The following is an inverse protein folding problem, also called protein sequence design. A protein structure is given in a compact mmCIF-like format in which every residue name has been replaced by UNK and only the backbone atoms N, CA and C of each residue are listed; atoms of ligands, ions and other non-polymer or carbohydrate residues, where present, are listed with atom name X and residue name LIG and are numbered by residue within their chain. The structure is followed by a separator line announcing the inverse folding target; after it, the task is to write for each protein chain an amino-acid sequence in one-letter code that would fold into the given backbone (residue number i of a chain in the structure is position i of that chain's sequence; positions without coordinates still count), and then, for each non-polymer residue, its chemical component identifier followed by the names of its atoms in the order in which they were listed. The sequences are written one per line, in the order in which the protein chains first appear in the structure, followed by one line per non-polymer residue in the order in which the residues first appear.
data_IF_015664905279
#
_entry.id   IF_015664905279
#
_cell.length_a   1.000
_cell.length_b   1.000
_cell.length_c   1.000
_cell.angle_alpha   90.00
_cell.angle_beta   90.00
_cell.angle_gamma   90.00
#
_symmetry.space_group_name_H-M   'P 1'
#
loop_
_entity.id
_entity.type
_entity.pdbx_description
1 polymer ?
#
# COMPACT_ATOMS: atom_id res chain seq x y z
N UNK A 1 37.32 -27.49 -3.85
CA UNK A 1 36.23 -28.18 -3.34
C UNK A 1 35.04 -27.63 -3.22
N UNK A 2 33.93 -27.95 -4.79
CA UNK A 2 32.97 -27.16 -4.70
C UNK A 2 31.53 -27.93 -4.09
N UNK A 3 30.83 -27.36 -2.74
CA UNK A 3 29.70 -28.52 -2.72
C UNK A 3 28.48 -27.42 -3.34
N UNK A 4 28.12 -28.52 -4.16
CA UNK A 4 26.97 -28.24 -4.52
C UNK A 4 25.71 -28.71 -3.76
N UNK A 5 24.73 -27.72 -3.20
CA UNK A 5 23.47 -28.31 -2.80
C UNK A 5 22.70 -28.68 -3.83
N UNK A 6 22.03 -30.09 -3.71
CA UNK A 6 20.99 -30.50 -4.45
C UNK A 6 19.67 -30.35 -3.50
N UNK A 7 18.29 -29.66 -4.40
CA UNK A 7 17.51 -29.42 -3.80
C UNK A 7 16.66 -30.57 -4.25
N UNK A 8 16.16 -31.82 -3.53
CA UNK A 8 15.46 -33.03 -4.02
C UNK A 8 14.51 -32.66 -3.70
N UNK A 9 13.25 -32.82 -4.72
CA UNK A 9 11.57 -32.37 -4.97
C UNK A 9 11.28 -33.52 -4.23
N UNK A 10 10.55 -33.58 -3.02
CA UNK A 10 9.12 -34.29 -2.27
C UNK A 10 8.38 -34.41 -2.75
N UNK A 11 7.69 -35.62 -3.72
CA UNK A 11 6.20 -36.00 -4.10
C UNK A 11 5.33 -36.61 -2.81
N UNK A 12 4.78 -35.88 -2.58
CA UNK A 12 3.37 -36.67 -1.60
C UNK A 12 2.52 -36.82 -2.60
N UNK A 13 2.66 -38.54 -2.27
CA UNK A 13 1.80 -39.69 -2.81
C UNK A 13 0.63 -39.47 -2.17
N UNK A 14 -0.83 -38.93 -2.39
CA UNK A 14 -2.46 -38.85 -2.05
C UNK A 14 -2.56 -40.32 -1.88
N UNK A 15 -2.95 -41.05 -0.67
CA UNK A 15 -3.77 -42.29 -0.66
C UNK A 15 -5.21 -42.14 -0.52
N UNK A 16 -5.73 -42.46 -1.44
CA UNK A 16 -7.29 -42.72 -1.59
C UNK A 16 -7.96 -43.84 -0.67
N UNK A 17 -8.53 -43.43 0.35
CA UNK A 17 -9.18 -44.63 0.95
C UNK A 17 -10.96 -44.86 0.66
N UNK A 18 -11.39 -45.48 0.27
CA UNK A 18 -12.69 -46.07 -0.43
C UNK A 18 -13.30 -46.07 0.97
N UNK A 19 -14.11 -45.82 0.98
CA UNK A 19 -15.60 -45.90 1.91
C UNK A 19 -16.69 -46.06 0.74
N UNK A 20 -17.19 -47.78 1.38
CA UNK A 20 -18.31 -48.03 1.07
C UNK A 20 -19.89 -47.48 1.19
N UNK A 21 -20.46 -47.94 0.19
CA UNK A 21 -22.26 -47.21 0.62
C UNK A 21 -22.79 -48.17 1.69
N UNK A 22 -23.55 -47.04 2.63
CA UNK A 22 -24.93 -47.60 3.38
C UNK A 22 -25.95 -46.76 2.93
N UNK A 23 -27.00 -47.35 2.03
CA UNK A 23 -27.93 -46.44 1.86
C UNK A 23 -29.06 -46.32 2.98
N UNK A 24 -29.42 -45.51 3.35
CA UNK A 24 -30.42 -44.80 4.10
C UNK A 24 -31.48 -44.15 3.31
N UNK A 25 -32.56 -44.12 3.27
CA UNK A 25 -33.56 -43.64 2.65
C UNK A 25 -34.03 -42.39 3.80
N UNK A 26 -34.09 -40.95 3.64
CA UNK A 26 -35.29 -40.39 4.70
C UNK A 26 -35.47 -39.51 3.79
N UNK A 27 -36.71 -38.84 3.98
CA UNK A 27 -37.96 -37.67 3.57
C UNK A 27 -37.65 -36.76 3.11
N UNK A 28 -37.85 -36.26 2.08
CA UNK A 28 -37.84 -34.94 1.43
C UNK A 28 -38.89 -33.80 1.92
N UNK A 29 -38.27 -33.15 2.83
CA UNK A 29 -38.94 -32.12 3.17
C UNK A 29 -38.00 -30.28 2.78
N UNK A 30 -39.05 -30.07 1.64
CA UNK A 30 -38.58 -29.31 0.56
C UNK A 30 -38.90 -28.16 1.47
N UNK A 31 -38.30 -27.50 2.46
CA UNK A 31 -38.19 -25.89 2.83
C UNK A 31 -37.04 -25.12 2.06
N UNK A 32 -37.63 -24.88 1.38
CA UNK A 32 -36.00 -23.55 0.78
C UNK A 32 -35.68 -22.73 1.30
N UNK A 33 -34.65 -22.89 2.19
CA UNK A 33 -33.91 -21.70 2.86
C UNK A 33 -33.36 -20.85 1.43
N UNK A 34 -33.68 -19.65 1.63
CA UNK A 34 -32.79 -18.62 0.56
C UNK A 34 -31.40 -18.52 1.04
N UNK A 35 -30.81 -19.42 -0.15
CA UNK A 35 -29.45 -19.29 -0.08
C UNK A 35 -28.50 -17.52 -0.27
N UNK A 36 -28.78 -17.40 1.07
CA UNK A 36 -28.08 -16.00 0.95
C UNK A 36 -27.11 -16.36 0.16
N UNK A 37 -26.28 -15.93 -0.78
CA UNK A 37 -24.90 -15.84 -1.56
C UNK A 37 -23.80 -14.52 -0.51
N UNK A 38 -23.79 -14.60 0.18
CA UNK A 38 -23.02 -13.32 0.88
C UNK A 38 -21.91 -13.37 -0.24
N UNK A 39 -21.76 -12.44 -0.93
CA UNK A 39 -20.97 -12.47 -1.83
C UNK A 39 -19.67 -11.66 -1.16
N UNK A 40 -18.65 -12.74 -0.84
CA UNK A 40 -17.45 -12.22 -0.54
C UNK A 40 -16.65 -11.84 -0.65
N UNK A 41 -16.63 -10.19 -0.72
CA UNK A 41 -15.45 -9.22 -1.56
C UNK A 41 -14.08 -9.72 -1.35
N UNK A 42 -13.68 -10.89 -2.52
CA UNK A 42 -12.17 -10.88 -2.41
C UNK A 42 -11.68 -10.33 -1.32
N UNK A 43 -10.97 -10.98 -0.54
CA UNK A 43 -9.81 -10.51 0.51
C UNK A 43 -8.65 -10.78 0.14
N UNK A 44 -8.34 -8.94 -0.58
CA UNK A 44 -7.18 -8.98 -1.19
C UNK A 44 -5.86 -8.78 -0.05
N UNK A 45 -5.48 -9.88 -0.16
CA UNK A 45 -4.27 -9.82 0.57
C UNK A 45 -3.58 -8.78 0.90
N UNK A 46 -3.46 -8.17 2.85
CA UNK A 46 -3.19 -6.59 2.93
C UNK A 46 -3.96 -5.72 2.46
N UNK A 47 -4.67 -5.85 1.46
CA UNK A 47 -5.32 -4.65 1.94
C UNK A 47 -6.96 -4.48 2.30
N UNK A 48 -6.88 -3.91 3.41
CA UNK A 48 -8.30 -4.24 3.66
C UNK A 48 -9.73 -2.93 3.93
N UNK A 49 -10.81 -3.05 3.87
CA UNK A 49 -11.73 -1.78 4.31
C UNK A 49 -12.54 -1.88 4.97
N UNK A 50 -12.75 -0.62 5.61
CA UNK A 50 -14.03 -0.74 6.60
C UNK A 50 -14.54 0.45 7.22
N UNK A 51 -15.63 0.75 6.51
CA UNK A 51 -16.18 1.67 6.13
C UNK A 51 -15.30 2.64 5.31
N UNK A 52 -15.07 4.05 5.86
CA UNK A 52 -14.55 4.86 4.94
C UNK A 52 -12.86 4.66 5.13
N UNK A 53 -12.59 3.37 5.84
CA UNK A 53 -10.84 3.23 5.87
C UNK A 53 -10.12 2.32 4.82
N UNK A 54 -9.18 2.70 4.04
CA UNK A 54 -8.02 1.40 3.97
C UNK A 54 -7.27 1.07 4.47
N UNK A 55 -6.87 -0.16 5.07
CA UNK A 55 -5.36 -0.72 5.51
C UNK A 55 -4.62 -0.75 4.59
N UNK A 56 -3.51 -0.58 4.33
CA UNK A 56 -2.57 -1.26 3.28
C UNK A 56 -1.73 -1.45 4.34
N UNK A 57 -1.19 -2.72 4.00
CA UNK A 57 -0.04 -3.59 4.73
C UNK A 57 0.77 -4.56 3.78
N UNK A 58 1.47 -4.06 3.20
CA UNK A 58 1.77 -4.46 2.18
C UNK A 58 3.37 -4.12 1.41
N UNK A 59 4.32 -4.28 0.83
CA UNK A 59 5.13 -3.74 -0.08
C UNK A 59 5.11 -3.12 -1.63
N UNK A 60 5.53 -2.32 -1.38
CA UNK A 60 4.47 -1.51 -2.87
C UNK A 60 5.18 -1.96 -3.98
N UNK A 61 4.61 -3.05 -4.63
CA UNK A 61 4.72 -3.30 -6.09
C UNK A 61 3.56 -2.93 -7.19
N UNK A 62 3.49 -3.66 -8.65
CA UNK A 62 2.35 -3.05 -9.49
C UNK A 62 1.11 -3.80 -9.15
N UNK A 63 1.28 -4.60 -8.78
CA UNK A 63 0.22 -5.50 -8.65
C UNK A 63 -0.51 -5.08 -7.24
N UNK A 64 0.02 -4.71 -6.14
CA UNK A 64 -0.15 -4.05 -4.84
C UNK A 64 -0.99 -2.73 -5.02
N UNK A 65 -0.70 -1.88 -6.24
CA UNK A 65 -0.34 -0.35 -6.37
C UNK A 65 -1.38 -0.84 -6.95
N UNK A 66 -1.86 -1.51 -8.30
CA UNK A 66 -3.59 -1.72 -9.14
C UNK A 66 -4.47 -1.91 -8.16
N UNK A 67 -4.09 -2.89 -7.14
CA UNK A 67 -5.30 -3.11 -6.24
C UNK A 67 -5.41 -2.05 -5.07
N UNK A 68 -4.75 -1.44 -4.66
CA UNK A 68 -4.89 -0.59 -3.65
C UNK A 68 -5.78 0.79 -5.08
N UNK A 69 -5.29 1.54 -6.03
CA UNK A 69 -6.03 2.23 -6.74
C UNK A 69 -7.77 1.69 -7.00
N UNK A 70 -7.47 0.23 -7.52
CA UNK A 70 -8.91 -0.27 -7.74
C UNK A 70 -10.43 0.06 -6.51
N UNK A 71 -9.32 -0.33 -5.18
CA UNK A 71 -10.08 -0.40 -3.67
C UNK A 71 -9.91 1.25 -3.63
N UNK A 72 -9.81 2.64 -3.78
CA UNK A 72 -9.45 3.73 -3.92
C UNK A 72 -10.45 4.18 -4.43
N UNK A 73 -10.34 3.93 -5.86
CA UNK A 73 -11.53 3.98 -6.41
C UNK A 73 -13.32 2.91 -6.21
N UNK A 74 -12.89 2.68 -5.80
CA UNK A 74 -14.27 1.79 -5.24
C UNK A 74 -15.18 2.22 -4.39
N UNK A 75 -14.26 2.51 -3.06
CA UNK A 75 -14.50 3.20 -1.90
C UNK A 75 -15.04 4.66 -2.20
N UNK A 76 -14.58 5.59 -3.71
CA UNK A 76 -14.58 6.93 -3.87
C UNK A 76 -16.35 6.74 -4.36
N UNK A 77 -16.44 5.48 -5.37
CA UNK A 77 -17.94 5.75 -5.89
C UNK A 77 -19.21 5.33 -4.32
N UNK A 78 -18.54 4.15 -3.97
CA UNK A 78 -19.59 4.29 -2.69
C UNK A 78 -19.82 4.85 -1.80
N UNK A 79 -18.64 6.06 -1.31
CA UNK A 79 -18.79 6.99 -0.33
C UNK A 79 -19.98 7.90 -1.00
N UNK A 80 -19.82 8.31 -2.39
CA UNK A 80 -20.83 9.08 -3.16
C UNK A 80 -22.17 8.91 -3.12
N UNK A 81 -22.22 8.01 -3.56
CA UNK A 81 -23.38 6.89 -3.38
C UNK A 81 -23.89 7.18 -2.28
N UNK A 82 -23.95 6.95 -1.04
CA UNK A 82 -24.22 6.42 0.36
C UNK A 82 -24.72 8.31 0.92
N UNK A 83 -23.86 8.85 0.38
CA UNK A 83 -23.91 10.49 0.52
C UNK A 83 -25.11 10.93 -0.09
N UNK A 84 -24.97 10.66 -1.36
CA UNK A 84 -27.00 10.88 -2.28
C UNK A 84 -27.84 10.44 -1.62
N UNK A 85 -27.92 9.04 -1.33
CA UNK A 85 -29.10 8.12 -0.79
C UNK A 85 -29.25 9.12 0.56
N UNK A 86 -28.22 9.37 1.84
CA UNK A 86 -28.59 9.78 3.22
C UNK A 86 -28.32 11.62 3.56
N UNK A 87 -28.59 11.90 1.85
CA UNK A 87 -28.84 13.49 1.72
C UNK A 87 -27.21 14.32 2.79
N UNK A 88 -26.00 13.59 3.07
CA UNK A 88 -24.84 13.88 3.59
C UNK A 88 -23.70 14.42 2.64
N UNK A 89 -22.48 15.06 3.32
CA UNK A 89 -21.32 15.27 2.99
C UNK A 89 -20.84 13.99 2.44
N UNK A 90 -20.16 14.08 1.77
CA UNK A 90 -18.88 12.82 1.09
C UNK A 90 -18.11 13.22 2.35
N UNK A 91 -17.32 11.60 3.02
CA UNK A 91 -16.41 11.78 4.41
C UNK A 91 -15.37 11.80 3.35
N UNK A 92 -14.10 11.73 4.15
CA UNK A 92 -12.97 11.85 3.62
C UNK A 92 -12.40 9.94 3.68
N UNK A 93 -11.62 9.58 3.00
CA UNK A 93 -10.90 8.19 2.86
C UNK A 93 -9.89 8.60 3.49
N UNK A 94 -9.92 7.46 4.57
CA UNK A 94 -8.12 7.19 4.81
C UNK A 94 -7.71 6.24 5.09
N UNK A 95 -6.75 6.55 4.63
CA UNK A 95 -5.33 5.17 3.76
C UNK A 95 -4.64 5.03 5.19
N UNK A 96 -4.70 4.37 5.78
CA UNK A 96 -3.53 3.66 6.72
C UNK A 96 -2.70 2.90 5.79
N UNK A 97 -1.53 3.13 6.37
CA UNK A 97 -0.31 2.70 5.57
C UNK A 97 0.82 2.17 6.71
N UNK A 98 1.45 0.88 6.21
CA UNK A 98 2.40 0.30 7.25
C UNK A 98 2.78 -0.69 5.61
N UNK A 99 4.61 -0.23 5.24
CA UNK A 99 4.81 -1.02 4.45
C UNK A 99 6.64 -0.33 4.80
N UNK A 100 7.30 -1.13 3.98
CA UNK A 100 8.69 -1.05 3.97
C UNK A 100 8.83 -0.45 2.56
N UNK A 101 8.01 0.23 1.71
CA UNK A 101 8.15 0.52 0.19
C UNK A 101 8.41 -0.12 -1.09
N UNK A 102 8.94 0.01 -1.96
CA UNK A 102 8.92 -0.46 -2.91
C UNK A 102 9.40 -0.11 -4.19
N UNK A 103 8.44 -0.27 -5.35
CA UNK A 103 9.20 0.00 -6.42
C UNK A 103 8.13 1.43 -6.78
N UNK A 104 9.02 2.49 -6.75
CA UNK A 104 8.95 4.17 -7.30
C UNK A 104 7.73 4.32 -7.57
N UNK A 105 7.68 3.38 -9.48
CA UNK A 105 6.95 3.96 -10.61
C UNK A 105 5.52 3.84 -10.08
N UNK A 106 5.14 2.36 -9.39
CA UNK A 106 4.02 1.99 -8.71
C UNK A 106 3.56 2.63 -7.47
N UNK A 107 4.16 3.55 -6.71
CA UNK A 107 3.98 4.65 -5.61
C UNK A 107 3.78 6.01 -6.28
N UNK A 108 4.14 6.41 -7.63
CA UNK A 108 3.63 6.85 -8.65
C UNK A 108 2.49 7.00 -8.81
N UNK A 109 1.89 6.13 -8.90
CA UNK A 109 0.79 5.52 -9.76
C UNK A 109 -0.39 5.42 -8.28
N UNK A 110 0.09 5.47 -6.98
CA UNK A 110 -1.01 5.51 -6.40
C UNK A 110 -1.40 6.93 -6.04
N UNK A 111 -0.24 7.60 -5.94
CA UNK A 111 -0.23 9.27 -5.93
C UNK A 111 -1.03 10.13 -6.99
N UNK A 112 -0.81 9.76 -8.12
CA UNK A 112 -1.64 9.67 -9.34
C UNK A 112 -3.18 9.55 -9.15
N UNK A 113 -3.59 8.47 -8.56
CA UNK A 113 -4.95 7.96 -8.44
C UNK A 113 -5.48 8.71 -7.25
N UNK A 114 -4.53 8.94 -6.01
CA UNK A 114 -5.53 10.19 -5.01
C UNK A 114 -5.46 11.43 -5.62
N UNK A 115 -4.90 11.40 -6.51
CA UNK A 115 -4.94 13.14 -6.83
C UNK A 115 -5.90 13.28 -8.08
N UNK A 116 -6.84 11.78 -8.61
CA UNK A 116 -7.63 12.09 -8.94
C UNK A 116 -8.72 11.96 -8.59
N UNK A 117 -8.59 11.47 -7.20
CA UNK A 117 -10.35 11.52 -7.26
C UNK A 117 -11.16 12.89 -6.51
N UNK A 118 -11.95 12.75 -6.23
CA UNK A 118 -12.75 14.09 -5.95
C UNK A 118 -13.03 14.28 -3.99
N UNK A 119 -13.01 12.98 -3.52
CA UNK A 119 -12.68 12.79 -2.13
C UNK A 119 -11.59 13.12 -1.72
N UNK A 120 -11.76 13.75 -0.70
CA UNK A 120 -10.10 14.06 0.45
C UNK A 120 -9.55 12.72 0.46
N UNK A 121 -8.30 12.23 0.36
CA UNK A 121 -7.29 11.04 0.75
C UNK A 121 -6.71 11.87 2.04
N UNK A 122 -7.12 11.02 3.42
CA UNK A 122 -6.69 11.35 4.50
C UNK A 122 -5.76 10.32 4.89
N UNK A 123 -4.28 10.60 4.58
CA UNK A 123 -3.11 9.15 5.19
C UNK A 123 -2.92 9.63 6.29
N UNK A 124 -2.50 7.75 6.92
CA UNK A 124 -2.43 7.66 8.39
C UNK A 124 -0.90 6.80 8.30
N UNK A 125 -0.21 6.84 8.58
CA UNK A 125 1.33 6.23 9.35
C UNK A 125 0.77 5.39 10.69
N UNK A 126 0.85 4.16 10.14
CA UNK A 126 0.91 3.73 10.76
C UNK A 126 1.77 2.20 11.75
N UNK A 127 2.09 2.90 12.60
CA UNK A 127 3.63 1.77 13.13
C UNK A 127 4.81 1.73 12.39
N UNK A 128 5.16 1.71 10.84
CA UNK A 128 6.47 2.10 10.13
C UNK A 128 5.43 2.01 8.36
N UNK A 129 6.40 3.54 7.84
CA UNK A 129 6.60 3.68 6.72
C UNK A 129 8.01 4.14 6.29
N UNK A 130 7.81 3.54 5.03
CA UNK A 130 9.76 3.88 4.40
C UNK A 130 9.53 3.90 2.61
N UNK A 131 10.45 4.76 2.92
CA UNK A 131 11.00 4.29 1.01
C UNK A 131 10.05 5.15 0.31
N UNK A 132 9.52 4.47 -0.69
CA UNK A 132 8.54 4.69 -1.54
C UNK A 132 6.67 5.06 -0.77
N UNK A 133 6.80 4.40 0.53
CA UNK A 133 5.59 4.30 1.31
C UNK A 133 5.35 5.63 1.77
N UNK A 134 6.32 6.49 1.98
CA UNK A 134 6.65 8.09 2.26
C UNK A 134 6.29 9.22 1.82
N UNK A 135 6.60 8.36 -0.11
CA UNK A 135 6.08 9.37 -1.19
C UNK A 135 4.56 9.54 -0.52
N UNK A 136 4.02 8.29 -0.94
CA UNK A 136 2.40 8.12 -0.71
C UNK A 136 1.53 8.56 0.52
N UNK A 137 2.10 8.61 1.91
CA UNK A 137 1.75 9.48 2.81
C UNK A 137 2.06 10.71 2.88
N UNK A 138 2.73 11.41 2.11
CA UNK A 138 3.02 12.86 1.91
C UNK A 138 2.04 13.60 0.85
N UNK A 139 1.72 13.19 0.40
CA UNK A 139 0.92 13.21 -0.24
C UNK A 139 -0.70 13.27 -0.15
N UNK A 140 -1.04 13.27 0.91
CA UNK A 140 -2.27 12.81 1.52
C UNK A 140 -2.97 14.44 1.59
N UNK A 141 -4.44 14.91 1.94
CA UNK A 141 -4.57 16.06 1.58
C UNK A 141 -4.77 16.15 3.37
N UNK A 142 -4.70 15.43 3.78
CA UNK A 142 -4.28 15.53 5.49
C UNK A 142 -3.29 14.51 5.95
N UNK A 143 -2.54 14.88 6.73
CA UNK A 143 -1.49 13.09 7.08
C UNK A 143 -1.21 13.13 8.30
N UNK A 144 -1.34 12.24 8.85
CA UNK A 144 -1.79 11.61 10.53
C UNK A 144 -0.65 10.75 10.94
N UNK A 145 -0.30 10.82 11.76
CA UNK A 145 0.94 9.80 12.40
C UNK A 145 0.53 8.97 13.29
N UNK A 146 0.84 8.00 13.80
CA UNK A 146 0.43 7.19 15.10
C UNK A 146 1.36 7.74 16.23
N UNK A 147 1.31 7.92 17.09
CA UNK A 147 2.06 8.15 18.49
C UNK A 147 3.62 7.77 18.42
N UNK A 148 3.32 5.60 18.20
CA UNK A 148 4.54 5.03 18.26
C UNK A 148 5.29 4.80 16.79
N UNK A 149 4.88 5.80 16.04
CA UNK A 149 4.73 5.49 14.55
C UNK A 149 6.13 5.97 13.78
N UNK A 150 6.95 5.01 13.41
CA UNK A 150 7.98 5.71 12.49
C UNK A 150 8.35 5.74 10.93
N UNK A 151 9.04 6.57 10.30
CA UNK A 151 9.45 7.00 9.10
C UNK A 151 10.65 6.72 8.33
N UNK A 152 10.88 6.25 7.44
CA UNK A 152 12.15 6.55 7.05
C UNK A 152 12.27 7.12 5.57
N UNK A 153 12.57 7.80 5.37
CA UNK A 153 13.28 8.65 4.16
C UNK A 153 15.07 8.34 3.32
N UNK A 154 14.85 7.75 2.76
CA UNK A 154 16.24 7.84 1.79
C UNK A 154 16.38 8.05 -0.04
N UNK A 155 17.17 8.39 -0.62
CA UNK A 155 17.58 7.78 -1.58
C UNK A 155 16.97 7.12 -2.28
N UNK A 156 17.25 7.27 -3.71
CA UNK A 156 16.28 6.13 -4.57
C UNK A 156 17.62 4.64 -4.69
N UNK A 157 16.84 4.14 -4.46
CA UNK A 157 18.06 2.50 -4.78
C UNK A 157 17.82 1.22 -5.95
N UNK A 158 19.05 1.23 -6.30
CA UNK A 158 18.76 0.91 -7.63
C UNK A 158 19.87 -0.13 -8.17
N UNK A 159 19.56 -0.75 -9.13
CA UNK A 159 21.28 -1.82 -9.60
C UNK A 159 20.67 -2.22 -11.07
N UNK A 160 21.63 -1.83 -11.21
CA UNK A 160 21.45 -1.95 -13.54
C UNK A 160 22.69 -3.01 -14.08
N UNK A 161 22.96 -3.85 -14.76
CA UNK A 161 24.02 -4.67 -15.04
C UNK A 161 23.35 -4.49 -16.72
N UNK A 162 24.82 -4.27 -17.49
CA UNK A 162 24.38 -4.29 -18.93
C UNK A 162 25.78 -3.81 -19.83
N UNK A 163 25.68 -3.79 -21.37
CA UNK A 163 26.60 -2.57 -22.00
C UNK A 163 26.85 -1.73 -21.10
N UNK A 164 28.18 -0.79 -21.74
CA UNK A 164 28.37 1.01 -20.71
C UNK A 164 27.06 2.22 -21.34
N UNK A 165 26.60 1.44 -22.66
CA UNK A 165 25.62 2.79 -23.09
C UNK A 165 24.27 2.20 -22.29
N UNK A 166 23.77 0.96 -21.91
CA UNK A 166 23.02 1.29 -21.28
C UNK A 166 22.51 1.46 -19.79
N UNK A 167 24.17 1.14 -19.29
CA UNK A 167 24.41 1.63 -17.85
C UNK A 167 24.25 3.28 -17.13
N UNK A 168 24.62 3.99 -18.89
CA UNK A 168 24.60 4.94 -18.83
C UNK A 168 23.24 6.03 -19.10
N UNK A 169 22.52 5.13 -19.93
CA UNK A 169 20.65 5.57 -19.91
C UNK A 169 20.04 5.63 -18.62
N UNK A 170 20.52 4.20 -17.98
CA UNK A 170 20.28 4.09 -16.72
C UNK A 170 20.23 4.90 -15.61
N UNK A 171 21.29 5.70 -15.53
CA UNK A 171 22.33 6.43 -14.64
C UNK A 171 21.09 7.75 -14.57
N UNK A 172 21.05 8.67 -15.78
CA UNK A 172 20.21 9.46 -16.49
C UNK A 172 18.79 8.98 -15.97
N UNK A 173 17.72 8.51 -16.09
CA UNK A 173 17.00 7.75 -16.13
C UNK A 173 16.78 7.81 -14.00
N UNK A 174 17.67 6.96 -13.25
CA UNK A 174 17.55 7.34 -12.23
C UNK A 174 17.74 8.48 -11.23
N UNK A 175 18.60 9.68 -12.27
CA UNK A 175 18.70 11.05 -11.84
C UNK A 175 17.35 11.60 -11.83
N UNK A 176 16.55 11.51 -12.89
CA UNK A 176 15.43 11.82 -13.41
C UNK A 176 14.46 11.64 -12.24
N UNK A 177 14.45 10.27 -11.63
CA UNK A 177 13.42 9.84 -10.94
C UNK A 177 13.65 10.55 -9.60
N UNK A 178 15.20 10.34 -9.26
CA UNK A 178 15.32 11.22 -7.91
C UNK A 178 15.18 12.77 -7.99
N UNK A 179 15.53 12.88 -9.16
CA UNK A 179 14.78 14.97 -8.81
C UNK A 179 13.56 14.80 -8.62
N UNK A 180 12.76 14.02 -9.11
CA UNK A 180 10.79 13.79 -9.24
C UNK A 180 10.75 13.80 -7.84
N UNK A 181 11.15 12.81 -7.19
CA UNK A 181 10.53 12.23 -5.78
C UNK A 181 11.52 13.38 -4.82
N UNK A 182 12.50 13.99 -5.18
CA UNK A 182 13.07 15.26 -4.34
C UNK A 182 11.73 16.25 -4.35
N UNK A 183 11.46 16.96 -5.39
CA UNK A 183 10.50 17.89 -5.60
C UNK A 183 9.37 17.52 -4.90
N UNK A 184 8.38 16.22 -5.01
CA UNK A 184 7.42 15.92 -4.36
C UNK A 184 7.87 16.44 -2.55
N UNK A 185 8.95 16.33 -2.00
CA UNK A 185 9.31 15.96 -0.22
C UNK A 185 9.19 17.52 -0.04
N UNK A 186 9.96 18.39 -1.09
CA UNK A 186 10.11 20.11 -0.95
C UNK A 186 8.45 20.35 -1.35
N UNK A 187 7.83 20.02 -1.88
CA UNK A 187 6.70 20.50 -2.26
C UNK A 187 5.70 20.25 -0.95
N UNK A 188 5.92 19.05 -0.56
CA UNK A 188 4.68 18.51 0.36
C UNK A 188 5.17 18.77 1.65
N UNK A 189 6.94 19.11 2.26
CA UNK A 189 7.43 18.74 3.28
C UNK A 189 7.84 20.44 3.91
N UNK A 190 8.27 20.81 4.88
CA UNK A 190 9.13 21.52 5.37
C UNK A 190 10.07 21.44 5.34
N UNK A 191 11.11 20.53 4.50
CA UNK A 191 12.26 20.56 4.11
C UNK A 191 12.67 21.18 3.22
N UNK A 192 13.74 21.42 3.98
CA UNK A 192 14.67 22.78 2.24
C UNK A 192 15.51 21.52 2.27
N UNK A 193 15.64 21.78 0.80
CA UNK A 193 16.60 20.91 -0.62
C UNK A 193 17.51 20.69 0.26
N UNK A 194 18.69 21.53 0.82
CA UNK A 194 19.84 21.34 1.36
C UNK A 194 19.83 20.61 2.79
N UNK A 195 18.46 20.19 3.28
CA UNK A 195 18.66 19.74 4.25
C UNK A 195 17.96 18.03 4.03
N UNK A 196 17.28 17.96 2.96
CA UNK A 196 16.06 16.81 2.11
C UNK A 196 17.77 16.03 1.93
N UNK A 197 18.41 16.50 1.06
CA UNK A 197 19.50 15.85 0.29
C UNK A 197 20.59 15.62 1.30
N UNK A 198 21.02 16.04 2.50
CA UNK A 198 21.44 15.30 3.65
C UNK A 198 21.33 14.31 4.17
N UNK A 199 19.29 14.14 4.52
CA UNK A 199 19.08 13.36 5.49
C UNK A 199 18.77 11.95 3.92
N UNK A 200 17.98 12.40 2.91
CA UNK A 200 18.31 11.07 2.02
C UNK A 200 19.45 10.40 2.03
N UNK A 201 20.58 10.64 2.16
CA UNK A 201 21.96 10.08 2.07
C UNK A 201 22.02 9.20 3.52
N UNK A 202 21.49 9.09 4.16
CA UNK A 202 21.22 8.44 5.94
C UNK A 202 19.96 7.46 6.10
N UNK A 203 20.16 6.05 6.18
CA UNK A 203 19.30 5.49 6.57
C UNK A 203 18.57 5.97 7.94
N UNK A 204 18.24 6.65 8.90
CA UNK A 204 17.58 6.76 10.02
C UNK A 204 16.28 7.26 9.79
N UNK A 205 15.69 6.15 10.87
CA UNK A 205 14.34 6.65 11.72
C UNK A 205 13.86 7.41 12.00
N UNK A 206 12.99 8.21 11.71
CA UNK A 206 12.38 9.21 12.44
C UNK A 206 10.77 9.33 13.08
N UNK A 207 11.07 9.28 14.67
CA UNK A 207 9.82 9.39 15.52
C UNK A 207 8.49 10.25 14.68
N UNK A 208 7.66 10.10 15.32
CA UNK A 208 6.54 10.94 15.34
C UNK A 208 6.76 12.16 15.24
N UNK A 209 7.27 12.84 16.52
CA UNK A 209 7.71 14.18 16.80
C UNK A 209 8.14 14.42 15.67
N UNK A 210 9.49 14.31 15.37
CA UNK A 210 10.01 14.87 14.09
C UNK A 210 9.33 14.22 12.64
N UNK A 211 8.63 13.79 12.42
CA UNK A 211 7.56 13.68 11.38
C UNK A 211 6.97 14.99 11.23
N UNK A 212 6.26 14.98 12.16
CA UNK A 212 5.44 16.44 12.68
C UNK A 212 6.43 17.68 12.33
N UNK A 213 7.41 17.61 13.12
CA UNK A 213 8.50 18.72 13.29
C UNK A 213 9.10 19.32 11.70
N UNK A 214 9.11 17.79 10.82
CA UNK A 214 9.31 18.39 9.34
C UNK A 214 8.01 18.38 8.09
N UNK A 215 7.18 18.22 8.78
CA UNK A 215 6.15 18.48 8.08
C UNK A 215 5.69 16.82 6.90
N UNK A 216 6.40 15.93 7.44
CA UNK A 216 5.79 14.36 6.89
C UNK A 216 4.31 13.90 7.35
N UNK A 217 4.24 14.73 8.76
CA UNK A 217 3.08 14.40 8.87
C UNK A 217 2.24 15.98 9.75
N UNK A 218 0.93 16.08 9.44
CA UNK A 218 0.14 17.26 10.04
C UNK A 218 0.18 17.03 11.55
N UNK A 219 -0.43 16.12 11.77
CA UNK A 219 -0.49 15.93 13.35
C UNK A 219 -1.12 14.45 13.88
N UNK A 220 -1.00 13.81 15.00
CA UNK A 220 -1.46 12.67 15.56
C UNK A 220 -2.89 12.01 15.33
N UNK A 221 -2.53 10.93 14.90
CA UNK A 221 -4.12 10.10 14.66
C UNK A 221 -4.42 9.80 15.97
N UNK A 222 -5.78 9.98 16.05
CA UNK A 222 -6.77 9.77 17.02
C UNK A 222 -6.18 11.07 18.16
N UNK A 223 -5.36 12.13 18.08
CA UNK A 223 -5.66 13.19 18.93
C UNK A 223 -6.85 14.23 19.09
#
# INVERSE_FOLDING_TARGET
MSKKYNWGCMLNKKRKAVCEDEDDEEDDDDSKKPNIIIARTPVISGINIMANHIYFNKDIDHTTAFNLNMALRGLELKIKKDSLNLNIEPQPIYLHLTTNGGVIHAAFSIIDCMNSLTIPIYTVVDGYVASAGTLISVCGNKRYIGKNAYILIHELRSGVWGKMSYLEDEFFNFKKVQEHLTNIYIEKTLLTENKLNKILKKDIEWNSEEAIKYGLADEYYGS
#
